data_IF_392034785639
#
_entry.id   IF_392034785639
#
_cell.length_a   1.000
_cell.length_b   1.000
_cell.length_c   1.000
_cell.angle_alpha   90.00
_cell.angle_beta   90.00
_cell.angle_gamma   90.00
#
_symmetry.space_group_name_H-M   'P 1'
#
loop_
_entity.id
_entity.type
_entity.pdbx_description
1 polymer ?
#
# COMPACT_ATOMS: atom_id res chain seq x y z
N UNK A 1 -17.87 -22.23 2.25
CA UNK A 1 -17.74 -21.13 2.24
C UNK A 1 -16.80 -20.07 1.58
N UNK A 2 -17.62 -19.07 0.54
CA UNK A 2 -16.86 -18.02 -0.16
C UNK A 2 -17.01 -16.79 0.50
N UNK A 3 -15.56 -16.39 0.64
CA UNK A 3 -15.38 -15.05 1.53
C UNK A 3 -15.84 -14.16 0.41
N UNK A 4 -16.83 -13.64 0.38
CA UNK A 4 -16.86 -12.35 -0.77
C UNK A 4 -15.88 -11.16 0.17
N UNK A 5 -14.81 -11.26 -0.71
CA UNK A 5 -13.73 -9.90 -0.69
C UNK A 5 -14.61 -8.93 -1.06
N UNK A 6 -14.96 -7.97 -0.85
CA UNK A 6 -15.30 -6.54 -1.17
C UNK A 6 -13.95 -6.21 -2.27
N UNK A 7 -14.38 -6.46 -3.78
CA UNK A 7 -13.58 -5.96 -4.56
C UNK A 7 -13.26 -4.65 -4.77
N UNK A 8 -14.27 -3.81 -3.91
CA UNK A 8 -14.02 -2.03 -4.27
C UNK A 8 -13.03 -2.04 -3.12
N UNK A 9 -11.77 -1.06 -3.66
CA UNK A 9 -11.56 -0.16 -2.94
C UNK A 9 -11.51 1.35 -2.93
N UNK A 10 -12.03 1.76 -1.44
CA UNK A 10 -12.83 2.31 -0.90
C UNK A 10 -12.07 4.18 -0.81
N UNK A 11 -10.69 3.62 -0.47
CA UNK A 11 -10.12 4.73 -0.73
C UNK A 11 -8.73 4.45 0.10
N UNK A 12 -7.68 5.45 0.29
CA UNK A 12 -6.28 5.30 1.35
C UNK A 12 -6.54 5.85 2.19
N UNK A 13 -6.24 5.73 3.70
CA UNK A 13 -5.84 6.80 4.62
C UNK A 13 -4.26 7.75 4.57
N UNK A 14 -5.17 8.65 4.96
CA UNK A 14 -4.62 9.76 4.98
C UNK A 14 -3.24 9.82 5.44
N UNK A 15 -3.07 8.74 6.87
CA UNK A 15 -1.78 8.99 7.04
C UNK A 15 -0.80 7.96 6.34
N UNK A 16 -1.27 7.11 5.49
CA UNK A 16 -0.73 5.92 5.11
C UNK A 16 -0.06 6.74 3.52
N UNK A 17 -0.86 7.40 2.91
CA UNK A 17 -0.48 8.71 2.06
C UNK A 17 0.88 9.52 2.24
N UNK A 18 0.78 9.79 3.61
CA UNK A 18 1.83 11.13 3.88
C UNK A 18 2.80 10.41 4.09
N UNK A 19 2.54 9.12 4.84
CA UNK A 19 3.80 8.15 5.27
C UNK A 19 4.50 7.95 3.86
N UNK A 20 4.02 7.06 2.49
CA UNK A 20 4.25 7.37 1.76
C UNK A 20 5.49 8.37 0.85
N UNK A 21 5.10 9.45 1.08
CA UNK A 21 5.37 10.09 0.10
C UNK A 21 6.63 11.15 1.00
N UNK A 22 6.13 11.22 2.05
CA UNK A 22 7.92 11.58 3.44
C UNK A 22 8.66 10.36 2.61
N UNK A 23 8.79 9.32 2.63
CA UNK A 23 9.44 7.90 2.12
C UNK A 23 9.84 8.17 0.99
N UNK A 24 9.22 8.74 -0.07
CA UNK A 24 9.64 9.21 -1.49
C UNK A 24 10.55 10.55 -1.80
N UNK A 25 10.20 11.17 -0.71
CA UNK A 25 11.41 12.60 -0.62
C UNK A 25 12.67 11.86 0.39
N UNK A 26 12.28 11.17 1.48
CA UNK A 26 13.77 10.69 1.81
C UNK A 26 14.55 10.02 0.78
N UNK A 27 13.89 9.27 -0.10
CA UNK A 27 14.68 8.02 -0.93
C UNK A 27 15.08 9.23 -2.33
N UNK A 28 14.96 10.43 -2.19
CA UNK A 28 14.87 11.51 -3.54
C UNK A 28 16.82 11.33 -3.80
N UNK A 29 16.89 11.66 -4.54
CA UNK A 29 17.12 11.14 -5.76
C UNK A 29 16.44 9.58 -6.87
N UNK A 30 16.48 8.83 -6.07
CA UNK A 30 16.14 7.23 -6.37
C UNK A 30 14.66 7.10 -6.11
N UNK A 31 13.97 6.41 -7.00
CA UNK A 31 12.58 6.12 -7.24
C UNK A 31 12.16 5.23 -5.54
N UNK A 32 11.57 5.50 -4.98
CA UNK A 32 10.68 4.79 -3.74
C UNK A 32 9.85 3.61 -4.39
N UNK A 33 9.91 2.75 -3.73
CA UNK A 33 8.78 1.38 -4.18
C UNK A 33 8.59 0.53 -2.93
N UNK A 34 7.26 0.46 -3.04
CA UNK A 34 6.24 0.02 -2.01
C UNK A 34 4.91 -1.30 -2.23
N UNK A 35 4.61 -1.66 -1.49
CA UNK A 35 3.51 -2.60 -1.77
C UNK A 35 2.33 -2.11 -0.71
N UNK A 36 0.90 -1.81 -1.27
CA UNK A 36 -0.27 -0.87 -0.72
C UNK A 36 -0.43 -2.57 0.06
N UNK A 37 -1.01 -2.18 0.96
CA UNK A 37 -1.96 -2.88 1.91
C UNK A 37 -3.15 -2.45 2.28
N UNK A 38 -4.50 -3.39 2.19
CA UNK A 38 -5.58 -3.02 3.16
C UNK A 38 -5.98 -3.89 3.72
N UNK A 39 -6.91 -3.21 4.71
CA UNK A 39 -7.84 -3.72 5.87
C UNK A 39 -9.52 -3.80 5.33
N UNK A 40 -10.37 -4.37 5.99
CA UNK A 40 -11.57 -4.59 5.86
C UNK A 40 -12.37 -3.04 6.58
N UNK A 41 -13.15 -2.37 5.68
CA UNK A 41 -13.48 -0.79 6.06
C UNK A 41 -14.43 -1.24 7.68
N UNK A 42 -15.22 -2.35 7.60
CA UNK A 42 -15.68 -2.27 8.93
C UNK A 42 -14.42 -2.37 10.39
N UNK A 43 -13.08 -2.85 9.83
CA UNK A 43 -12.76 -2.90 11.01
C UNK A 43 -12.05 -1.89 11.44
N UNK A 44 -12.13 -0.88 10.27
CA UNK A 44 -11.35 0.78 10.85
C UNK A 44 -12.84 1.62 11.56
N UNK A 45 -14.33 0.95 11.77
CA UNK A 45 -15.10 1.78 11.94
C UNK A 45 -16.41 2.24 10.64
N UNK A 46 -16.03 1.91 9.82
CA UNK A 46 -17.10 2.51 8.69
C UNK A 46 -17.42 1.61 8.33
N UNK A 47 -19.13 1.99 8.14
CA UNK A 47 -20.25 1.13 7.62
C UNK A 47 -20.53 0.59 6.42
N UNK A 48 -19.18 1.21 5.61
CA UNK A 48 -19.08 0.73 4.04
C UNK A 48 -18.67 -1.07 4.01
N UNK A 49 -19.35 -1.77 3.16
CA UNK A 49 -18.13 -2.38 2.82
C UNK A 49 -17.31 -2.25 2.05
N UNK A 50 -15.78 -2.80 1.77
CA UNK A 50 -14.97 -2.62 1.33
C UNK A 50 -13.48 -2.65 1.78
N UNK A 51 -12.46 -2.57 0.68
CA UNK A 51 -11.02 -2.18 1.87
C UNK A 51 -10.70 -1.09 1.83
N UNK A 52 -9.76 -0.94 2.81
CA UNK A 52 -9.16 0.85 3.14
C UNK A 52 -7.65 0.33 2.86
N UNK A 53 -7.04 1.13 2.16
CA UNK A 53 -5.56 0.97 1.90
C UNK A 53 -4.88 1.52 3.43
N UNK A 54 -4.11 0.95 4.10
CA UNK A 54 -4.19 1.12 5.49
C UNK A 54 -1.79 1.40 5.36
N UNK A 55 -1.60 0.74 4.99
CA UNK A 55 -0.21 0.41 5.10
C UNK A 55 0.44 0.19 3.68
N UNK A 56 1.71 0.23 3.62
CA UNK A 56 2.99 0.29 2.53
C UNK A 56 4.07 -0.58 3.07
N UNK A 57 4.25 -2.04 2.57
CA UNK A 57 5.27 -2.54 3.02
C UNK A 57 6.34 -2.19 1.66
N UNK A 58 7.52 -1.82 2.29
CA UNK A 58 8.72 -1.98 1.95
C UNK A 58 9.14 -3.15 1.56
N UNK A 59 9.44 -3.96 0.19
CA UNK A 59 10.28 -5.23 0.39
C UNK A 59 11.63 -4.85 0.31
N UNK A 60 12.30 -5.91 1.65
CA UNK A 60 13.87 -5.81 1.40
C UNK A 60 14.52 -6.18 0.05
N UNK A 61 15.65 -5.69 -0.21
CA UNK A 61 16.07 -5.74 -1.78
C UNK A 61 15.47 -5.33 -3.17
N UNK A 62 14.11 -4.62 -2.78
CA UNK A 62 14.12 -3.28 -3.60
C UNK A 62 15.59 -3.05 -4.34
N UNK A 63 15.75 -3.13 -6.05
CA UNK A 63 16.95 -2.71 -6.59
C UNK A 63 16.26 -1.28 -7.02
N UNK A 64 16.74 -0.07 -6.32
CA UNK A 64 16.13 1.23 -6.44
C UNK A 64 17.24 1.75 -7.22
N UNK A 65 16.69 3.12 -8.58
CA UNK A 65 17.87 3.89 -9.05
C UNK A 65 17.07 5.07 -9.13
N UNK A 66 17.06 6.35 -10.08
CA UNK A 66 16.73 7.64 -9.95
C UNK A 66 15.61 7.32 -11.33
N UNK A 67 15.20 6.18 -12.24
CA UNK A 67 14.49 6.30 -12.92
C UNK A 67 13.62 4.55 -13.07
N UNK A 68 13.92 3.73 -12.06
CA UNK A 68 13.19 2.12 -12.01
C UNK A 68 13.61 1.87 -10.54
N UNK A 69 12.38 1.58 -9.62
CA UNK A 69 12.73 0.63 -8.89
C UNK A 69 11.57 -0.89 -8.60
N UNK A 70 12.35 -2.07 -9.07
CA UNK A 70 12.23 -3.61 -9.26
C UNK A 70 12.26 -4.38 -8.00
N UNK A 71 10.89 -4.70 -7.70
CA UNK A 71 10.96 -5.94 -6.61
C UNK A 71 10.76 -7.69 -7.05
N UNK A 72 11.86 -8.47 -6.04
CA UNK A 72 11.92 -9.68 -6.18
C UNK A 72 10.22 -10.27 -5.36
N UNK A 73 9.72 -10.51 -6.70
CA UNK A 73 8.09 -11.23 -5.56
C UNK A 73 8.19 -12.22 -4.75
N UNK A 74 8.93 -13.38 -4.77
CA UNK A 74 9.16 -13.97 -4.07
C UNK A 74 9.47 -13.90 -2.85
N UNK A 75 10.02 -12.39 -1.89
CA UNK A 75 10.03 -12.02 -1.15
C UNK A 75 8.86 -11.15 -0.53
N UNK A 76 7.69 -11.36 -1.35
CA UNK A 76 6.79 -10.51 -0.93
C UNK A 76 5.78 -11.82 0.27
N UNK A 77 5.72 -11.33 1.47
CA UNK A 77 4.75 -12.03 2.49
C UNK A 77 3.78 -12.56 2.16
N UNK A 78 2.99 -14.17 2.31
CA UNK A 78 2.13 -14.79 1.99
C UNK A 78 0.79 -13.85 2.20
N UNK A 79 0.92 -12.70 2.15
CA UNK A 79 0.19 -11.56 2.60
C UNK A 79 -0.70 -11.59 1.64
N UNK A 80 -2.21 -11.58 2.09
CA UNK A 80 -3.73 -11.71 1.52
C UNK A 80 -4.72 -10.46 1.23
N UNK A 81 -3.40 -9.24 1.79
CA UNK A 81 -4.12 -8.02 1.76
C UNK A 81 -3.31 -7.20 0.86
N UNK A 82 -1.97 -7.56 0.04
CA UNK A 82 -1.94 -7.03 -0.89
C UNK A 82 -2.84 -6.28 -1.88
N UNK A 83 -3.22 -4.80 -2.31
CA UNK A 83 -3.94 -4.37 -2.83
C UNK A 83 -3.31 -3.43 -3.92
N UNK A 84 -2.05 -3.65 -4.29
CA UNK A 84 -1.36 -2.49 -4.91
C UNK A 84 -0.48 -2.49 -5.33
N UNK A 85 0.57 -1.19 -5.89
CA UNK A 85 1.66 -0.82 -5.48
C UNK A 85 1.54 1.09 -5.40
N UNK A 86 3.01 1.10 -5.02
CA UNK A 86 3.26 2.70 -5.08
C UNK A 86 4.71 2.49 -5.23
N UNK A 87 4.98 3.92 -6.45
CA UNK A 87 6.28 4.30 -6.54
C UNK A 87 6.20 5.62 -6.80
N UNK A 88 7.53 6.15 -6.78
CA UNK A 88 7.91 7.68 -6.82
C UNK A 88 8.30 7.92 -8.02
N UNK A 89 8.73 9.05 -8.40
CA UNK A 89 8.76 9.43 -10.27
C UNK A 89 10.15 11.04 -9.67
N UNK A 90 10.98 10.99 -9.07
CA UNK A 90 11.92 12.19 -8.81
C UNK A 90 11.71 13.32 -10.17
N UNK A 91 11.35 12.51 -11.17
CA UNK A 91 11.21 13.84 -12.26
C UNK A 91 9.70 14.77 -12.15
N UNK A 92 9.01 14.30 -11.47
CA UNK A 92 7.14 14.98 -11.13
C UNK A 92 6.27 14.53 -12.26
N UNK A 93 6.73 13.48 -13.40
CA UNK A 93 5.94 13.03 -14.23
C UNK A 93 5.02 12.13 -13.31
N UNK A 94 3.83 12.50 -13.50
CA UNK A 94 2.41 10.90 -12.74
C UNK A 94 2.30 10.23 -13.72
N UNK A 95 2.72 10.32 -14.93
CA UNK A 95 2.15 9.31 -15.61
C UNK A 95 2.80 8.22 -15.86
N UNK A 96 2.43 6.70 -16.05
CA UNK A 96 3.18 6.03 -15.95
C UNK A 96 3.69 5.46 -16.95
N UNK A 97 5.13 5.07 -17.21
CA UNK A 97 5.35 4.57 -18.42
C UNK A 97 5.25 3.03 -18.78
N UNK A 98 5.90 2.38 -19.84
CA UNK A 98 5.52 1.35 -20.01
C UNK A 98 5.94 0.41 -18.68
N UNK A 99 7.12 0.68 -18.89
CA UNK A 99 8.12 0.15 -17.91
C UNK A 99 7.22 -0.63 -16.31
N UNK A 100 6.89 1.20 -15.89
CA UNK A 100 5.48 1.10 -14.64
C UNK A 100 4.56 -0.05 -15.03
N UNK A 101 3.67 -0.07 -15.63
CA UNK A 101 2.46 -0.80 -16.73
C UNK A 101 2.99 -2.42 -16.25
N UNK A 102 4.00 -2.63 -16.93
CA UNK A 102 4.73 -4.45 -16.62
C UNK A 102 5.25 -4.69 -15.68
N UNK A 103 5.02 -3.70 -14.25
CA UNK A 103 5.00 -3.90 -12.82
C UNK A 103 4.13 -3.52 -11.75
N UNK A 104 3.21 -3.21 -12.75
CA UNK A 104 2.18 -3.16 -12.31
C UNK A 104 1.09 -4.86 -12.37
N UNK A 105 1.33 -5.41 -10.85
CA UNK A 105 0.97 -6.61 -10.63
C UNK A 105 -0.99 -7.19 -10.63
N UNK A 106 -0.98 -7.81 -10.13
CA UNK A 106 -2.48 -8.33 -10.04
C UNK A 106 -3.55 -7.62 -8.65
N UNK A 107 -3.03 -6.47 -8.56
CA UNK A 107 -3.06 -5.41 -7.43
C UNK A 107 -4.31 -4.58 -8.59
N UNK A 108 -5.42 -3.97 -7.64
CA UNK A 108 -6.84 -3.42 -8.34
C UNK A 108 -5.99 -1.91 -8.60
N UNK A 109 -5.04 -1.11 -7.96
CA UNK A 109 -4.56 0.11 -7.59
C UNK A 109 -3.41 0.41 -7.36
N UNK A 110 -2.87 0.94 -8.73
CA UNK A 110 -1.36 2.08 -8.24
C UNK A 110 -0.98 3.04 -8.29
N UNK A 111 -0.43 3.58 -7.36
CA UNK A 111 -0.13 4.93 -6.99
C UNK A 111 1.71 5.10 -7.66
N UNK A 112 1.15 6.74 -8.31
CA UNK A 112 2.48 7.30 -8.92
C UNK A 112 2.82 8.21 -7.84
N UNK A 113 3.46 9.21 -7.04
CA UNK A 113 4.10 9.82 -6.59
C UNK A 113 5.32 11.17 -7.25
N UNK A 114 4.81 12.46 -7.52
CA UNK A 114 5.70 12.97 -8.43
C UNK A 114 6.54 13.86 -7.12
N UNK A 115 7.65 14.07 -7.46
CA UNK A 115 8.48 15.55 -6.70
C UNK A 115 7.66 16.39 -7.43
N UNK A 116 7.75 17.49 -6.37
CA UNK A 116 8.39 17.70 -5.16
C UNK A 116 7.19 16.95 -3.96
N UNK A 117 6.48 16.09 -3.75
CA UNK A 117 6.00 15.22 -2.72
C UNK A 117 4.92 16.13 -2.48
N UNK A 118 4.11 16.92 -2.56
CA UNK A 118 3.08 17.83 -1.78
C UNK A 118 1.35 16.97 -2.20
N UNK A 119 0.79 18.18 -1.12
CA UNK A 119 -0.67 17.14 -1.07
C UNK A 119 -1.30 16.64 -2.46
N UNK A 120 -1.00 17.18 -3.71
CA UNK A 120 -1.55 17.20 -4.94
C UNK A 120 -0.71 16.31 -5.74
N UNK A 121 0.20 15.95 -5.35
CA UNK A 121 1.64 15.60 -6.81
C UNK A 121 1.50 13.90 -6.24
N UNK A 122 0.27 13.46 -6.61
CA UNK A 122 0.09 11.44 -7.03
C UNK A 122 -0.89 11.62 -7.13
N UNK A 123 -1.25 10.21 -7.87
CA UNK A 123 -2.29 9.87 -9.20
C UNK A 123 -2.38 8.11 -8.83
N UNK A 124 -3.35 7.69 -8.66
CA UNK A 124 -4.16 6.45 -9.16
C UNK A 124 -4.09 6.04 -10.33
N UNK A 125 -4.09 4.50 -10.38
CA UNK A 125 -3.90 3.81 -11.83
C UNK A 125 -4.67 2.70 -11.56
N UNK A 126 -5.09 2.16 -12.67
CA UNK A 126 -5.51 1.08 -12.83
C UNK A 126 -4.25 0.22 -13.36
N UNK A 127 -4.62 -1.30 -13.47
CA UNK A 127 -3.41 -2.43 -13.91
C UNK A 127 -3.26 -2.37 -15.29
N UNK A 128 -4.35 -1.13 -16.20
CA UNK A 128 -4.10 -1.00 -17.26
C UNK A 128 -3.04 0.95 -17.21
N UNK A 129 -3.03 0.78 -16.51
CA UNK A 129 -2.47 2.70 -16.21
C UNK A 129 -3.29 3.48 -16.77
N UNK A 130 -4.36 3.39 -16.53
CA UNK A 130 -5.77 3.99 -16.85
C UNK A 130 -6.25 4.99 -15.21
N UNK A 131 -6.00 6.37 -15.14
CA UNK A 131 -6.35 7.03 -14.54
C UNK A 131 -7.47 6.64 -13.40
N UNK A 132 -7.22 6.71 -12.41
CA UNK A 132 -8.76 6.05 -11.43
C UNK A 132 -9.10 7.17 -10.09
N UNK A 133 -10.05 7.33 -9.83
CA UNK A 133 -10.11 8.20 -8.45
C UNK A 133 -9.94 7.30 -7.60
N UNK A 134 -9.35 7.60 -6.11
CA UNK A 134 -8.69 7.29 -4.81
C UNK A 134 -9.07 8.08 -3.86
N UNK A 135 -10.20 8.27 -3.03
CA UNK A 135 -10.48 9.15 -2.12
C UNK A 135 -9.25 8.74 -0.85
N UNK A 136 -8.92 9.78 -0.35
CA UNK A 136 -8.12 10.14 0.65
C UNK A 136 -9.56 10.19 2.30
N UNK A 137 -8.80 9.16 2.85
CA UNK A 137 -9.90 8.81 4.14
C UNK A 137 -9.36 9.19 5.30
N UNK A 138 -9.98 9.93 6.53
CA UNK A 138 -9.55 9.99 7.46
C UNK A 138 -9.95 8.65 8.33
N UNK A 139 -9.31 8.22 8.76
CA UNK A 139 -9.47 6.72 9.63
C UNK A 139 -8.48 6.59 10.38
N UNK A 140 -8.78 5.80 12.27
CA UNK A 140 -7.70 5.60 12.88
C UNK A 140 -7.50 4.84 12.31
N UNK A 141 -5.78 4.56 12.30
CA UNK A 141 -5.37 3.57 11.97
C UNK A 141 -4.61 2.89 13.30
N UNK A 142 -4.78 1.12 13.59
CA UNK A 142 -4.62 0.81 14.84
C UNK A 142 -2.78 0.88 14.88
N UNK A 143 -2.16 1.27 15.74
CA UNK A 143 -0.70 1.04 15.81
C UNK A 143 -0.82 -0.36 15.81
N UNK A 144 0.42 -1.04 14.85
CA UNK A 144 1.07 -2.20 14.76
C UNK A 144 1.50 -2.74 16.18
N UNK A 145 1.74 -1.43 16.72
CA UNK A 145 2.30 -1.94 18.46
C UNK A 145 1.43 -3.00 19.43
N UNK A 146 0.04 -2.33 19.15
CA UNK A 146 -1.00 -2.86 19.65
C UNK A 146 -1.63 -4.05 19.70
N UNK A 147 -1.28 -4.43 18.23
CA UNK A 147 -1.54 -5.61 17.44
C UNK A 147 -0.53 -7.09 18.42
N UNK A 148 0.41 -6.44 18.10
CA UNK A 148 2.10 -7.70 18.90
C UNK A 148 1.28 -7.82 20.31
N UNK A 149 0.75 -6.86 21.03
CA UNK A 149 0.62 -7.10 22.67
C UNK A 149 -0.84 -7.57 22.73
N UNK A 150 -1.73 -8.54 21.99
CA UNK A 150 -2.95 -8.90 22.07
C UNK A 150 -2.30 -9.95 22.73
N UNK A 151 -1.13 -10.81 22.40
CA UNK A 151 -1.21 -12.25 23.36
C UNK A 151 -1.37 -12.11 25.18
N UNK A 152 -2.85 -12.40 24.97
CA UNK A 152 -3.05 -12.83 26.65
C UNK A 152 -2.74 -14.40 26.97
N UNK A 153 -2.18 -14.19 28.36
CA UNK A 153 -1.00 -15.49 28.96
C UNK A 153 -2.01 -16.66 28.74
N UNK A 154 -3.11 -16.62 28.05
CA UNK A 154 -4.24 -17.63 28.12
C UNK A 154 -3.97 -18.08 26.74
N UNK A 155 -3.84 -17.09 25.44
CA UNK A 155 -3.29 -17.80 24.26
C UNK A 155 -2.28 -18.37 24.61
N UNK A 156 -1.26 -17.95 25.15
CA UNK A 156 0.09 -18.59 24.91
C UNK A 156 -0.22 -20.02 25.59
N UNK A 157 -0.90 -20.49 26.87
CA UNK A 157 -1.17 -21.61 28.02
C UNK A 157 -1.86 -22.25 26.73
N UNK A 158 -2.43 -21.91 26.17
CA UNK A 158 -3.52 -22.85 24.75
C UNK A 158 -2.75 -23.60 23.63
N UNK A 159 -1.62 -23.15 23.41
CA UNK A 159 -0.86 -23.39 22.61
C UNK A 159 0.57 -24.67 23.27
N UNK A 160 0.79 -23.93 23.96
CA UNK A 160 1.91 -24.94 25.37
C UNK A 160 1.05 -26.28 25.42
N UNK A 161 -0.11 -26.35 24.98
CA UNK A 161 -1.16 -27.50 25.66
C UNK A 161 -1.58 -28.35 24.23
N UNK A 162 -0.92 -28.42 23.27
CA UNK A 162 -0.55 -29.22 22.03
C UNK A 162 0.06 -30.24 22.26
#
# INVERSE_FOLDING_TARGET
MRLFRSDEILGIAEETLTFAREAAENTHPDEYMGLLRGEDARSLGLEKSGTVITDVLVVPGTESSPVSATMKTNMVPNDRQAVGSVHSHPNGVLQPSDADIATFGSGSVHIILGAPYGESDWQAFDRDGTPTELSVLDVALSDPEEQFFDFTQADIDKELRR
#
